data_IF_407728224493
#
_entry.id   IF_407728224493
#
_cell.length_a   1.000
_cell.length_b   1.000
_cell.length_c   1.000
_cell.angle_alpha   90.00
_cell.angle_beta   90.00
_cell.angle_gamma   90.00
#
_symmetry.space_group_name_H-M   'P 1'
#
loop_
_entity.id
_entity.type
_entity.pdbx_description
1 polymer ?
#
# COMPACT_ATOMS: atom_id res chain seq x y z
N UNK A 1 51.86 -9.00 24.80
CA UNK A 1 51.32 -8.29 23.96
C UNK A 1 49.66 -8.05 23.82
N UNK A 2 48.80 -7.28 24.48
CA UNK A 2 47.39 -7.35 24.92
C UNK A 2 46.38 -6.83 23.73
N UNK A 3 45.81 -7.23 22.64
CA UNK A 3 44.71 -6.55 22.31
C UNK A 3 43.57 -7.26 23.06
N UNK A 4 43.19 -6.17 23.83
CA UNK A 4 42.22 -6.38 24.67
C UNK A 4 40.95 -6.26 23.41
N UNK A 5 39.77 -7.44 23.26
CA UNK A 5 38.33 -7.00 22.79
C UNK A 5 37.69 -7.37 23.86
N UNK A 6 37.22 -6.48 24.78
CA UNK A 6 36.39 -6.43 26.04
C UNK A 6 34.85 -6.61 25.22
N UNK A 7 34.15 -7.63 25.49
CA UNK A 7 32.30 -7.71 25.42
C UNK A 7 31.97 -8.70 24.23
N UNK A 8 32.04 -9.99 24.16
CA UNK A 8 31.05 -10.68 23.39
C UNK A 8 30.07 -9.59 23.08
N UNK A 9 30.42 -9.31 21.39
CA UNK A 9 28.36 -8.95 20.83
C UNK A 9 28.27 -10.45 20.39
N UNK A 10 26.85 -10.27 21.03
CA UNK A 10 25.73 -11.31 20.66
C UNK A 10 25.35 -11.33 19.18
N UNK A 11 25.26 -12.38 18.63
CA UNK A 11 25.26 -12.39 17.26
C UNK A 11 23.65 -12.41 17.43
N UNK A 12 23.17 -10.74 17.46
CA UNK A 12 21.86 -10.41 17.38
C UNK A 12 21.36 -10.66 15.97
N UNK A 13 20.86 -12.33 15.47
CA UNK A 13 20.11 -12.70 14.35
C UNK A 13 19.10 -11.80 14.77
N UNK A 14 18.57 -11.09 13.83
CA UNK A 14 17.30 -10.24 14.21
C UNK A 14 16.35 -11.14 13.57
N UNK A 15 15.55 -11.77 14.24
CA UNK A 15 14.91 -12.57 13.36
C UNK A 15 13.27 -11.94 14.12
N UNK A 16 12.71 -11.97 12.79
CA UNK A 16 11.01 -11.14 12.70
C UNK A 16 10.34 -12.34 12.58
N UNK A 17 9.19 -12.49 13.29
CA UNK A 17 8.06 -13.44 13.98
C UNK A 17 6.67 -12.36 13.15
N UNK A 18 6.44 -12.62 12.03
CA UNK A 18 5.36 -12.50 11.39
C UNK A 18 4.07 -13.61 11.48
N UNK A 19 2.86 -12.90 12.19
CA UNK A 19 1.88 -13.75 12.56
C UNK A 19 0.67 -13.18 11.71
N UNK A 20 -0.21 -13.93 10.93
CA UNK A 20 -1.31 -14.19 10.28
C UNK A 20 -2.20 -14.43 11.27
N UNK A 21 -3.34 -13.37 11.90
CA UNK A 21 -4.36 -13.00 12.61
C UNK A 21 -5.52 -13.40 11.56
N UNK A 22 -5.68 -13.18 10.38
CA UNK A 22 -6.59 -13.07 10.04
C UNK A 22 -6.76 -13.74 8.59
N UNK A 23 -7.32 -14.68 7.82
CA UNK A 23 -6.79 -15.23 6.01
C UNK A 23 -5.81 -16.00 6.39
N UNK A 24 -5.71 -16.91 5.26
CA UNK A 24 -4.51 -17.50 4.89
C UNK A 24 -3.81 -16.55 3.64
N UNK A 25 -2.41 -16.19 3.65
CA UNK A 25 -1.54 -15.82 2.70
C UNK A 25 -1.89 -16.72 1.48
N UNK A 26 -1.67 -16.26 -0.33
CA UNK A 26 -1.99 -16.91 -1.00
C UNK A 26 -0.42 -17.79 -1.15
N UNK A 27 -0.72 -19.19 -1.55
CA UNK A 27 0.25 -19.74 -1.73
C UNK A 27 1.52 -19.88 -2.84
N UNK A 28 1.00 -18.75 -3.80
CA UNK A 28 1.60 -18.39 -4.88
C UNK A 28 2.43 -17.04 -4.72
N UNK A 29 2.47 -16.60 -3.48
CA UNK A 29 3.27 -15.20 -3.40
C UNK A 29 4.20 -15.76 -2.54
N UNK A 30 4.93 -14.60 -2.39
CA UNK A 30 6.06 -14.68 -1.54
C UNK A 30 5.85 -13.78 0.06
N UNK A 31 5.72 -14.17 1.15
CA UNK A 31 5.39 -13.94 2.30
C UNK A 31 6.98 -13.31 3.16
N UNK A 32 7.75 -13.38 2.53
CA UNK A 32 9.09 -13.28 2.94
C UNK A 32 9.08 -11.80 2.45
N UNK A 33 8.95 -11.44 1.19
CA UNK A 33 9.14 -10.00 0.23
C UNK A 33 8.17 -9.29 1.88
N UNK A 34 7.03 -8.98 1.94
CA UNK A 34 6.38 -8.09 3.17
C UNK A 34 7.56 -8.36 4.77
N UNK A 35 7.87 -9.53 4.73
CA UNK A 35 8.60 -9.34 5.76
C UNK A 35 9.81 -8.52 5.89
N UNK A 36 10.75 -8.43 4.90
CA UNK A 36 11.66 -7.70 5.03
C UNK A 36 11.76 -6.98 3.95
N UNK A 37 10.21 -6.11 4.27
CA UNK A 37 9.87 -4.43 4.67
C UNK A 37 9.90 -4.23 5.62
N UNK A 38 9.34 -4.80 6.69
CA UNK A 38 8.71 -5.06 7.64
C UNK A 38 10.16 -4.96 8.96
N UNK A 39 10.78 -5.63 8.15
CA UNK A 39 12.33 -5.66 9.12
C UNK A 39 12.58 -4.37 8.95
N UNK A 40 13.01 -4.02 7.71
CA UNK A 40 13.73 -2.94 7.73
C UNK A 40 12.92 -1.50 8.23
N UNK A 41 11.94 -1.53 8.06
CA UNK A 41 10.85 -0.49 8.96
C UNK A 41 10.78 -0.85 10.70
N UNK A 42 11.29 -1.74 11.37
CA UNK A 42 11.24 -1.64 12.20
C UNK A 42 12.52 -1.35 12.94
N UNK A 43 13.82 -1.54 11.87
CA UNK A 43 15.17 -0.97 12.35
C UNK A 43 15.29 0.63 12.27
N UNK A 44 14.21 1.38 11.97
CA UNK A 44 14.05 2.71 11.98
C UNK A 44 13.14 3.14 14.00
N UNK A 45 13.37 4.41 13.80
CA UNK A 45 12.87 4.37 15.11
C UNK A 45 11.06 4.56 15.36
N UNK A 46 10.44 4.15 16.19
CA UNK A 46 8.67 4.24 15.94
C UNK A 46 8.52 5.67 15.91
N UNK A 47 9.19 6.45 16.40
CA UNK A 47 8.45 8.23 16.48
C UNK A 47 9.69 9.05 16.12
N UNK A 48 9.62 9.79 15.41
CA UNK A 48 10.79 10.82 15.54
C UNK A 48 9.89 12.51 15.81
N UNK A 49 10.59 13.47 16.57
CA UNK A 49 9.70 14.39 16.82
C UNK A 49 10.60 15.33 16.10
N UNK A 50 9.84 16.47 14.94
CA UNK A 50 9.84 16.70 13.73
C UNK A 50 9.82 18.37 14.59
N UNK A 51 10.02 19.69 13.91
CA UNK A 51 9.39 20.81 14.00
C UNK A 51 8.24 20.80 13.62
N UNK A 52 7.91 20.34 13.16
CA UNK A 52 6.40 20.40 12.63
C UNK A 52 5.59 19.31 13.27
N UNK A 53 6.06 18.54 14.54
CA UNK A 53 5.55 17.56 15.37
C UNK A 53 6.26 16.30 14.91
N UNK A 54 5.44 15.53 16.28
CA UNK A 54 5.64 13.75 16.58
C UNK A 54 5.12 12.93 15.11
N UNK A 55 5.86 12.35 14.80
CA UNK A 55 5.51 11.39 13.28
C UNK A 55 5.56 10.39 14.27
N UNK A 56 4.63 9.05 14.58
CA UNK A 56 3.84 8.38 15.14
C UNK A 56 3.93 6.90 14.81
N UNK A 57 3.84 6.90 13.31
CA UNK A 57 3.33 5.78 12.41
C UNK A 57 4.94 5.33 11.63
N UNK A 58 6.13 5.83 11.84
CA UNK A 58 6.92 5.70 11.14
C UNK A 58 7.15 4.70 10.14
N UNK A 59 6.73 3.53 10.91
CA UNK A 59 7.14 2.40 10.47
C UNK A 59 6.40 1.86 9.36
N UNK A 60 5.05 2.55 9.46
CA UNK A 60 3.95 2.05 8.32
C UNK A 60 4.15 3.03 7.03
N UNK A 61 4.96 4.57 7.44
CA UNK A 61 4.99 5.18 6.27
C UNK A 61 6.12 5.00 5.54
N UNK A 62 7.60 4.08 6.49
CA UNK A 62 8.46 3.60 5.74
C UNK A 62 8.33 2.13 4.68
N UNK A 63 7.52 1.40 5.29
CA UNK A 63 7.14 0.23 4.72
C UNK A 63 6.33 0.23 3.63
N UNK A 64 5.53 1.34 3.38
CA UNK A 64 4.69 1.75 2.43
C UNK A 64 5.34 2.66 1.49
N UNK A 65 6.45 3.32 2.11
CA UNK A 65 7.33 4.30 0.96
C UNK A 65 8.28 3.10 0.35
N UNK A 66 9.03 2.10 0.91
CA UNK A 66 9.60 1.18 0.14
C UNK A 66 8.67 0.56 -1.21
N UNK A 67 7.54 -0.09 -0.48
CA UNK A 67 6.73 -1.02 -2.00
C UNK A 67 6.22 0.36 -2.67
N UNK A 68 5.85 1.58 -2.34
CA UNK A 68 5.63 2.77 -3.51
C UNK A 68 6.97 3.12 -4.11
N UNK A 69 8.17 3.10 -3.79
CA UNK A 69 9.23 2.99 -4.40
C UNK A 69 9.63 2.21 -5.94
N UNK A 70 8.97 0.84 -5.45
CA UNK A 70 8.95 -0.67 -6.24
C UNK A 70 7.90 -0.29 -7.09
N UNK A 71 6.97 0.36 -7.12
CA UNK A 71 5.74 0.72 -7.55
C UNK A 71 5.88 1.40 -8.36
N UNK A 72 7.10 2.76 -8.35
CA UNK A 72 7.35 3.75 -9.14
C UNK A 72 8.48 3.00 -10.28
N UNK A 73 9.45 2.51 -9.90
CA UNK A 73 10.29 1.84 -10.61
C UNK A 73 10.01 0.67 -11.69
N UNK A 74 8.57 0.21 -11.47
CA UNK A 74 8.34 -1.00 -12.50
C UNK A 74 7.08 0.18 -12.93
N UNK A 75 6.48 1.07 -13.30
CA UNK A 75 5.76 2.40 -13.86
C UNK A 75 4.42 1.55 -13.52
N UNK A 76 4.23 1.15 -12.26
CA UNK A 76 3.48 0.78 -11.99
C UNK A 76 2.53 -0.77 -11.65
N UNK A 77 3.09 -1.20 -12.55
CA UNK A 77 3.15 -2.86 -13.22
C UNK A 77 3.77 -3.66 -11.96
N UNK A 78 3.31 -3.52 -10.26
CA UNK A 78 3.57 -4.13 -9.63
C UNK A 78 2.62 -4.85 -8.72
N UNK A 79 2.76 -6.47 -8.41
CA UNK A 79 1.57 -6.87 -7.11
C UNK A 79 1.28 -6.03 -6.39
N UNK A 80 2.25 -5.76 -5.34
CA UNK A 80 1.84 -5.13 -4.34
C UNK A 80 1.49 -3.30 -4.24
N UNK A 81 0.63 -3.34 -3.89
CA UNK A 81 0.22 -1.61 -3.78
C UNK A 81 0.12 -1.27 -2.62
N UNK A 82 0.50 -0.11 -1.78
CA UNK A 82 0.81 0.53 -0.98
C UNK A 82 -0.36 1.70 -0.65
N UNK A 83 -0.55 2.08 0.75
CA UNK A 83 -1.75 3.22 0.66
C UNK A 83 -2.48 3.76 -0.54
N UNK A 84 -2.74 2.65 -0.96
CA UNK A 84 -4.60 3.37 -1.89
C UNK A 84 -5.44 3.26 -1.24
N UNK A 85 -6.00 5.11 -1.93
CA UNK A 85 -7.29 5.35 -1.33
C UNK A 85 -7.96 4.51 -2.00
N UNK A 86 -9.61 4.40 -1.53
CA UNK A 86 -10.90 3.92 -1.87
C UNK A 86 -12.01 4.40 -1.39
N UNK A 87 -12.62 4.96 -2.65
CA UNK A 87 -14.19 5.44 -2.15
C UNK A 87 -15.39 4.30 -2.31
N UNK A 88 -15.80 4.17 -0.88
CA UNK A 88 -16.46 3.07 -0.47
C UNK A 88 -17.80 3.74 -0.75
N UNK A 89 -18.82 2.96 -1.20
CA UNK A 89 -19.91 2.94 -1.93
C UNK A 89 -21.05 2.66 -1.40
N UNK A 90 -22.44 2.97 -1.13
CA UNK A 90 -22.98 2.57 0.19
C UNK A 90 -24.60 1.75 -0.74
N UNK A 91 -24.27 1.42 -1.96
CA UNK A 91 -25.37 0.58 -2.74
C UNK A 91 -25.06 0.02 -3.76
N UNK A 92 -23.53 0.21 -4.32
CA UNK A 92 -23.19 -0.95 -5.36
C UNK A 92 -22.10 -2.37 -4.31
N UNK A 93 -21.94 -1.58 -3.13
CA UNK A 93 -21.07 -2.95 -2.42
C UNK A 93 -19.52 -3.18 -2.84
N UNK A 94 -19.00 -2.12 -3.92
CA UNK A 94 -17.91 -2.68 -4.39
C UNK A 94 -16.99 -1.34 -4.53
N UNK A 95 -15.54 -1.20 -3.31
CA UNK A 95 -14.84 -0.15 -3.40
C UNK A 95 -14.71 0.38 -4.80
N UNK A 96 -13.78 1.45 -4.99
CA UNK A 96 -13.29 2.19 -6.17
C UNK A 96 -11.87 2.83 -5.76
N UNK A 97 -10.83 2.40 -6.26
CA UNK A 97 -9.84 2.71 -5.85
C UNK A 97 -9.41 3.77 -6.57
N UNK A 98 -9.07 5.09 -5.40
CA UNK A 98 -8.97 6.21 -6.58
C UNK A 98 -7.93 6.48 -7.21
N UNK A 99 -8.04 6.47 -8.76
CA UNK A 99 -6.84 6.78 -9.65
C UNK A 99 -6.58 7.98 -10.10
N UNK A 100 -4.69 8.27 -10.31
CA UNK A 100 -4.58 9.27 -11.13
C UNK A 100 -5.43 9.38 -12.13
N UNK A 101 -5.97 10.55 -12.23
CA UNK A 101 -7.04 11.38 -13.28
C UNK A 101 -6.42 11.95 -13.94
N UNK A 102 -5.07 12.71 -13.57
CA UNK A 102 -4.65 13.72 -14.18
C UNK A 102 -3.97 13.95 -15.71
N UNK A 103 -4.48 14.81 -16.24
CA UNK A 103 -3.75 15.21 -17.88
C UNK A 103 -2.75 14.14 -18.09
N UNK A 104 -1.66 14.62 -17.49
CA UNK A 104 -0.29 13.80 -17.29
C UNK A 104 -0.30 12.24 -17.17
N UNK A 105 -1.47 12.16 -16.31
CA UNK A 105 -1.01 10.72 -15.85
C UNK A 105 -1.84 9.80 -17.10
N UNK A 106 -3.06 10.28 -17.84
CA UNK A 106 -3.91 9.93 -18.94
C UNK A 106 -2.62 10.20 -20.26
N UNK A 107 -1.95 10.79 -20.51
CA UNK A 107 -1.33 11.03 -21.73
C UNK A 107 0.09 9.80 -21.25
N UNK A 108 0.46 9.61 -19.93
CA UNK A 108 1.48 8.35 -20.09
C UNK A 108 1.07 6.91 -19.80
N UNK A 109 0.00 7.27 -19.27
CA UNK A 109 -0.29 5.74 -19.36
C UNK A 109 -1.86 4.90 -19.91
N UNK A 110 -2.36 5.87 -20.34
CA UNK A 110 -3.59 5.73 -21.52
C UNK A 110 -4.49 5.49 -20.87
N UNK A 111 -5.61 4.42 -20.69
CA UNK A 111 -6.82 3.64 -20.51
C UNK A 111 -6.11 2.78 -18.84
N UNK A 112 -4.89 2.46 -19.17
CA UNK A 112 -4.58 1.67 -17.92
C UNK A 112 -3.86 2.72 -17.02
N UNK A 113 -5.27 3.62 -16.01
CA UNK A 113 -4.64 4.01 -15.16
C UNK A 113 -3.61 3.47 -13.97
N UNK A 114 -3.06 3.87 -13.39
CA UNK A 114 -2.41 3.84 -11.86
C UNK A 114 -3.27 4.57 -10.63
N UNK A 115 -2.98 3.93 -9.45
CA UNK A 115 -3.56 4.32 -8.18
C UNK A 115 -3.02 5.77 -8.45
N UNK A 116 -3.57 6.71 -7.33
CA UNK A 116 -3.07 8.32 -6.46
C UNK A 116 -2.37 7.90 -5.72
N UNK A 117 -1.16 8.63 -6.00
CA UNK A 117 -0.37 8.60 -4.94
C UNK A 117 -0.72 9.59 -4.05
N UNK A 118 -1.73 10.75 -4.51
CA UNK A 118 -2.09 11.36 -3.15
C UNK A 118 -2.57 10.56 -1.81
N UNK A 119 -2.18 10.90 -0.57
CA UNK A 119 -2.79 10.15 0.69
C UNK A 119 -3.96 10.49 1.03
N UNK A 120 -4.89 11.90 0.41
CA UNK A 120 -6.01 11.87 0.68
C UNK A 120 -6.82 12.50 -0.97
N UNK A 121 -6.36 11.59 -1.95
CA UNK A 121 -7.63 11.56 -2.83
C UNK A 121 -8.63 11.00 -2.41
N UNK A 122 -9.68 12.33 -3.54
CA UNK A 122 -11.54 12.08 -2.67
C UNK A 122 -11.71 11.83 -4.35
N UNK A 123 -12.92 11.57 -4.39
CA UNK A 123 -13.96 11.88 -5.91
C UNK A 123 -14.44 13.33 -5.83
N UNK A 124 -14.46 14.11 -6.70
CA UNK A 124 -15.78 15.36 -6.66
C UNK A 124 -16.81 15.30 -5.98
N UNK A 125 -17.44 16.25 -5.03
CA UNK A 125 -18.67 16.57 -4.75
C UNK A 125 -19.40 15.38 -5.59
N UNK A 126 -19.67 15.85 -7.04
CA UNK A 126 -20.63 15.43 -8.04
C UNK A 126 -20.31 13.96 -7.95
N UNK A 127 -19.26 13.14 -8.22
CA UNK A 127 -19.28 11.96 -8.68
C UNK A 127 -19.23 11.51 -7.25
N UNK A 128 -19.10 11.92 -5.84
CA UNK A 128 -19.30 11.19 -4.42
C UNK A 128 -20.47 11.61 -4.58
N UNK A 129 -21.59 12.14 -4.81
CA UNK A 129 -23.35 12.09 -5.06
C UNK A 129 -24.08 11.29 -6.33
N UNK A 130 -23.63 10.96 -7.01
CA UNK A 130 -23.56 10.01 -8.13
C UNK A 130 -23.63 9.03 -7.78
N UNK A 131 -22.26 8.05 -7.53
CA UNK A 131 -21.80 7.21 -6.81
C UNK A 131 -22.02 6.56 -5.46
N UNK A 132 -22.89 7.45 -4.88
CA UNK A 132 -23.18 7.09 -3.50
C UNK A 132 -21.88 6.72 -2.56
N UNK A 133 -20.94 7.61 -2.83
CA UNK A 133 -19.88 7.68 -1.44
C UNK A 133 -19.88 8.09 -0.12
N UNK A 134 -20.20 7.49 0.60
CA UNK A 134 -19.97 7.66 2.20
C UNK A 134 -19.05 7.29 2.91
N UNK A 135 -17.69 7.08 2.28
CA UNK A 135 -16.73 7.19 3.18
C UNK A 135 -15.55 6.66 1.88
N UNK A 136 -14.07 7.06 2.94
CA UNK A 136 -12.80 7.14 1.92
C UNK A 136 -12.46 5.81 3.30
N UNK A 137 -11.58 4.87 2.91
CA UNK A 137 -10.71 3.61 3.53
C UNK A 137 -9.38 4.10 2.69
N UNK A 138 -8.71 3.31 3.64
CA UNK A 138 -7.39 3.21 2.87
C UNK A 138 -6.41 2.11 3.35
N UNK A 139 -6.51 1.16 3.01
CA UNK A 139 -5.75 -0.30 3.26
C UNK A 139 -4.31 0.16 3.55
N UNK A 140 -3.36 -0.98 4.14
CA UNK A 140 -2.15 -0.79 4.06
C UNK A 140 -1.40 -1.10 2.76
N UNK A 141 -1.86 -2.17 2.39
CA UNK A 141 -1.02 -3.20 1.13
C UNK A 141 -2.06 -4.09 0.42
N UNK A 142 -2.12 -3.80 -1.01
CA UNK A 142 -2.99 -4.55 -1.94
C UNK A 142 -2.40 -5.67 -2.63
N UNK A 143 -2.95 -6.73 -2.52
CA UNK A 143 -2.03 -7.25 -3.47
C UNK A 143 -3.01 -7.67 -4.71
N UNK A 144 -2.68 -7.63 -6.10
CA UNK A 144 -3.61 -7.76 -7.59
C UNK A 144 -3.13 -8.58 -8.21
N UNK A 145 -3.83 -9.09 -8.73
CA UNK A 145 -4.43 -10.89 -9.50
C UNK A 145 -3.07 -10.55 -11.15
N UNK A 146 -3.19 -9.60 -11.47
CA UNK A 146 -2.59 -9.55 -12.99
C UNK A 146 -1.57 -8.31 -12.56
N UNK A 147 -0.41 -8.02 -12.74
CA UNK A 147 0.87 -6.72 -12.85
C UNK A 147 0.65 -6.15 -13.96
N UNK A 148 0.04 -7.14 -15.03
CA UNK A 148 -0.23 -5.80 -16.23
C UNK A 148 -1.25 -4.83 -15.83
N UNK A 149 -2.20 -4.94 -15.12
CA UNK A 149 -3.44 -4.03 -14.65
C UNK A 149 -3.05 -3.13 -13.93
N UNK A 150 -2.67 -1.91 -13.95
CA UNK A 150 -2.55 -0.83 -12.99
C UNK A 150 -3.70 -0.74 -12.04
N UNK A 151 -5.20 -1.14 -12.34
CA UNK A 151 -6.20 -1.13 -11.67
C UNK A 151 -6.44 -1.96 -10.32
N UNK A 152 -5.89 -2.08 -9.09
CA UNK A 152 -6.25 -2.43 -7.93
C UNK A 152 -7.12 -2.79 -6.97
N UNK A 153 -8.15 -2.80 -8.21
CA UNK A 153 -9.89 -2.72 -7.17
C UNK A 153 -10.39 -3.95 -8.03
N UNK A 154 -11.96 -4.17 -7.17
CA UNK A 154 -12.57 -5.18 -8.14
C UNK A 154 -12.83 -5.14 -9.17
N UNK A 155 -14.05 -5.88 -9.95
CA UNK A 155 -14.82 -5.35 -11.54
C UNK A 155 -15.74 -4.43 -10.78
N UNK A 156 -15.38 -3.16 -11.79
CA UNK A 156 -16.71 -1.80 -11.59
C UNK A 156 -16.29 -1.24 -12.54
N UNK A 157 -17.19 -0.43 -12.79
CA UNK A 157 -17.41 0.87 -13.72
C UNK A 157 -16.56 2.21 -12.85
N UNK A 158 -15.91 2.96 -13.52
CA UNK A 158 -15.39 4.21 -12.33
C UNK A 158 -15.90 5.13 -12.47
N UNK A 159 -15.40 6.27 -11.83
CA UNK A 159 -16.03 7.51 -12.30
C UNK A 159 -16.27 8.16 -13.70
N UNK A 160 -15.30 8.23 -14.46
CA UNK A 160 -15.62 8.19 -16.04
C UNK A 160 -16.53 7.38 -16.52
N UNK A 161 -16.63 6.61 -16.16
CA UNK A 161 -17.46 6.08 -17.02
C UNK A 161 -16.65 4.21 -17.22
N UNK A 162 -15.24 4.47 -17.26
CA UNK A 162 -14.55 3.28 -17.95
C UNK A 162 -15.23 2.12 -16.89
N UNK A 163 -14.93 0.80 -17.73
CA UNK A 163 -14.76 -0.35 -16.87
C UNK A 163 -13.73 -1.24 -16.75
N UNK A 164 -13.21 -1.40 -15.71
CA UNK A 164 -12.15 -2.21 -14.95
C UNK A 164 -12.65 -3.48 -14.62
N UNK A 165 -11.56 -4.66 -14.64
CA UNK A 165 -11.90 -5.83 -14.80
C UNK A 165 -11.67 -6.19 -13.29
N UNK A 166 -11.80 -7.12 -12.41
CA UNK A 166 -11.53 -7.72 -11.26
C UNK A 166 -9.99 -8.59 -11.18
N UNK A 167 -9.15 -7.16 -10.61
CA UNK A 167 -8.19 -7.66 -9.89
C UNK A 167 -7.25 -7.50 -8.68
N UNK A 168 -8.45 -6.63 -7.63
CA UNK A 168 -7.86 -6.99 -5.98
C UNK A 168 -8.05 -8.76 -5.74
N UNK A 169 -6.84 -9.21 -5.58
CA UNK A 169 -6.54 -10.43 -4.87
C UNK A 169 -6.23 -10.70 -3.05
N UNK A 170 -5.98 -9.55 -2.49
CA UNK A 170 -5.91 -9.54 -1.41
C UNK A 170 -5.78 -8.14 -0.83
N UNK A 171 -6.41 -7.94 0.51
CA UNK A 171 -6.12 -6.44 1.23
C UNK A 171 -5.07 -7.28 2.49
N UNK A 172 -4.03 -6.59 2.85
CA UNK A 172 -2.97 -7.03 3.96
C UNK A 172 -3.22 -5.19 4.82
N UNK A 173 -3.42 -5.36 5.99
CA UNK A 173 -3.61 -4.77 7.07
C UNK A 173 -2.40 -5.10 7.45
N UNK A 174 -1.33 -4.11 8.03
CA UNK A 174 0.45 -4.79 8.88
C UNK A 174 -0.28 -3.97 10.00
N UNK A 175 0.34 -4.80 11.49
CA UNK A 175 0.48 -3.99 12.69
C UNK A 175 1.57 -4.32 12.97
N UNK A 176 2.36 -3.01 13.08
CA UNK A 176 3.88 -3.36 14.11
C UNK A 176 3.86 -2.98 15.91
N UNK A 177 4.63 -3.44 16.29
CA UNK A 177 4.68 -3.94 17.80
C UNK A 177 5.24 -2.06 18.32
N UNK A 178 4.11 -1.89 19.14
CA UNK A 178 4.02 -0.25 19.88
C UNK A 178 5.08 -0.43 20.79
#
# INVERSE_FOLDING_TARGET
MAISNNGKMCPAVTSITCTMEIGVFPADEDPCYLARKAEYALRLPAMIITKLGAIRFLNQVIMSGLIKVEELKHDFLWPYKAEVVFAIREEQDVPLPMLAASQVSKQRYGDNLPQSSNPFARPSAEDAEKFGVVGIRRPDIILVKDEALRWPGRNATYFDGSVHPDNLKMLIEVKFPG
#
